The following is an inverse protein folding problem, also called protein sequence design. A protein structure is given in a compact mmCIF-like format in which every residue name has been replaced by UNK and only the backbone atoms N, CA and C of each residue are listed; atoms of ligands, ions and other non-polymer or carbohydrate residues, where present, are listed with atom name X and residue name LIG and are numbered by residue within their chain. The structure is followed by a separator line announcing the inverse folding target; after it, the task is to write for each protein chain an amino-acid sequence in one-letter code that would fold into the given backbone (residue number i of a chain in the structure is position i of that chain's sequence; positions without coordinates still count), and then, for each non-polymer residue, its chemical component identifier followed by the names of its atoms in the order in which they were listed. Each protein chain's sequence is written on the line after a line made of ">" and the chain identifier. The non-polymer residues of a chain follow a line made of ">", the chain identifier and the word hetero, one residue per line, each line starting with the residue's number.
data_IF_111012633341
#
_entry.id   IF_111012633341
#
_cell.length_a   1.000
_cell.length_b   1.000
_cell.length_c   1.000
_cell.angle_alpha   90.00
_cell.angle_beta   90.00
_cell.angle_gamma   90.00
#
_symmetry.space_group_name_H-M   'P 1'
#
loop_
_entity.id
_entity.type
_entity.pdbx_description
1 polymer ?
#
# COMPACT_ATOMS: atom_id res chain seq x y z
N UNK A 1 1.20 -29.86 -9.70
CA UNK A 1 0.76 -28.74 -8.40
C UNK A 1 -0.33 -27.76 -8.61
N UNK A 2 -1.62 -28.22 -7.78
CA UNK A 2 -2.30 -26.88 -8.03
C UNK A 2 -1.44 -25.68 -7.33
N UNK A 3 -1.08 -24.29 -8.19
CA UNK A 3 -0.82 -22.98 -7.18
C UNK A 3 -1.77 -22.84 -6.45
N UNK A 4 -1.21 -22.56 -5.28
CA UNK A 4 -1.86 -22.27 -3.77
C UNK A 4 -2.03 -20.46 -4.14
N UNK A 5 -3.53 -20.28 -4.68
CA UNK A 5 -3.83 -19.11 -4.92
C UNK A 5 -5.07 -18.67 -4.31
N UNK A 6 -4.81 -17.27 -3.87
CA UNK A 6 -5.78 -17.21 -3.24
C UNK A 6 -6.75 -15.67 -4.31
N UNK A 7 -7.76 -15.54 -4.18
CA UNK A 7 -8.25 -14.47 -5.43
C UNK A 7 -9.79 -14.24 -4.43
N UNK A 8 -9.56 -13.38 -3.28
CA UNK A 8 -10.01 -12.83 -1.93
C UNK A 8 -10.77 -11.86 -2.64
N UNK A 9 -9.97 -11.08 -3.52
CA UNK A 9 -10.47 -9.54 -3.93
C UNK A 9 -11.80 -9.66 -4.26
N UNK A 10 -12.36 -10.43 -4.35
CA UNK A 10 -14.43 -10.05 -5.10
C UNK A 10 -14.93 -10.36 -3.60
N UNK A 11 -14.55 -11.10 -2.84
CA UNK A 11 -15.47 -11.59 -1.55
C UNK A 11 -15.24 -9.89 -0.59
N UNK A 12 -14.01 -9.56 -0.22
CA UNK A 12 -13.97 -8.42 0.14
C UNK A 12 -14.57 -7.35 -0.39
N UNK A 13 -14.88 -7.23 -1.32
CA UNK A 13 -15.96 -6.20 -1.74
C UNK A 13 -16.83 -6.43 -1.61
N UNK A 14 -17.67 -7.40 -1.41
CA UNK A 14 -19.47 -7.77 -1.22
C UNK A 14 -19.29 -7.66 0.04
N UNK A 15 -18.50 -8.00 0.86
CA UNK A 15 -18.36 -8.02 2.59
C UNK A 15 -18.53 -6.73 3.05
N UNK A 16 -17.78 -6.33 2.38
CA UNK A 16 -17.05 -4.47 2.66
C UNK A 16 -18.50 -3.63 2.11
N UNK A 17 -19.51 -4.12 1.61
CA UNK A 17 -20.49 -3.36 0.62
C UNK A 17 -19.89 -2.47 -0.25
N UNK A 18 -18.82 -2.31 -0.92
CA UNK A 18 -18.14 -1.52 -1.85
C UNK A 18 -18.38 -1.77 -2.92
N UNK A 19 -18.56 -0.69 -4.06
CA UNK A 19 -18.79 -0.98 -5.18
C UNK A 19 -17.28 -1.98 -5.90
N UNK A 20 -17.73 -2.39 -6.67
CA UNK A 20 -16.45 -2.91 -7.73
C UNK A 20 -15.49 -1.90 -8.29
N UNK A 21 -14.42 -2.03 -8.64
CA UNK A 21 -13.62 -0.61 -8.81
C UNK A 21 -13.92 -0.51 -10.15
N UNK A 22 -14.47 -1.11 -11.57
CA UNK A 22 -15.30 -0.04 -12.55
C UNK A 22 -16.49 0.60 -12.05
N UNK A 23 -17.31 -0.08 -11.27
CA UNK A 23 -18.46 1.09 -10.70
C UNK A 23 -18.08 1.81 -9.99
N UNK A 24 -17.13 1.79 -9.19
CA UNK A 24 -16.34 2.95 -8.36
C UNK A 24 -16.15 3.58 -9.50
N UNK A 25 -15.42 3.85 -10.59
CA UNK A 25 -15.30 4.47 -11.68
C UNK A 25 -16.40 5.07 -12.12
N UNK A 26 -16.99 4.34 -13.07
CA UNK A 26 -18.40 5.34 -13.23
C UNK A 26 -19.48 5.95 -12.55
N UNK A 27 -19.19 5.46 -11.11
CA UNK A 27 -20.16 6.36 -10.04
C UNK A 27 -19.20 7.70 -9.82
N UNK A 28 -17.67 7.56 -9.90
CA UNK A 28 -17.32 8.74 -9.83
C UNK A 28 -17.34 9.77 -11.18
N UNK A 29 -17.49 9.37 -12.53
CA UNK A 29 -17.78 9.85 -13.33
C UNK A 29 -19.19 10.87 -13.22
N UNK A 30 -20.40 9.79 -12.56
CA UNK A 30 -21.51 10.37 -12.33
C UNK A 30 -21.82 11.57 -11.62
N UNK A 31 -20.92 11.56 -10.92
CA UNK A 31 -20.75 12.67 -9.69
C UNK A 31 -19.80 13.94 -10.34
N UNK A 32 -19.58 13.85 -11.49
CA UNK A 32 -18.62 15.15 -12.17
C UNK A 32 -17.42 14.95 -11.24
N UNK A 33 -16.42 13.86 -10.80
CA UNK A 33 -15.19 13.65 -10.50
C UNK A 33 -14.28 13.56 -11.75
N UNK A 34 -13.76 14.00 -12.35
CA UNK A 34 -12.46 14.07 -13.51
C UNK A 34 -11.84 12.78 -13.64
N UNK A 35 -11.57 11.73 -12.86
CA UNK A 35 -11.33 10.35 -12.97
C UNK A 35 -11.71 9.69 -14.40
N UNK A 36 -12.07 10.04 -14.99
CA UNK A 36 -12.20 9.85 -16.94
C UNK A 36 -11.36 10.46 -17.61
N UNK A 37 -11.56 11.92 -17.10
CA UNK A 37 -10.75 13.22 -17.77
C UNK A 37 -9.26 12.67 -17.61
N UNK A 38 -9.05 12.13 -16.82
CA UNK A 38 -7.15 12.27 -15.94
C UNK A 38 -7.42 10.75 -15.23
N UNK A 39 -7.57 9.27 -16.26
CA UNK A 39 -7.14 8.16 -15.68
C UNK A 39 -5.43 8.04 -14.89
N UNK A 40 -5.04 8.72 -15.47
CA UNK A 40 -2.72 9.41 -15.67
C UNK A 40 -3.06 9.68 -13.85
N UNK A 41 -4.10 9.93 -13.17
CA UNK A 41 -3.77 10.78 -11.85
C UNK A 41 -4.18 9.42 -10.74
N UNK A 42 -5.12 8.38 -10.94
CA UNK A 42 -5.84 7.61 -10.33
C UNK A 42 -5.88 6.48 -10.59
N UNK A 43 -6.36 6.05 -11.59
CA UNK A 43 -6.84 4.75 -12.39
C UNK A 43 -5.11 4.07 -12.60
N UNK A 44 -4.18 4.45 -13.15
CA UNK A 44 -2.76 4.12 -13.23
C UNK A 44 -2.08 3.53 -11.88
N UNK A 45 -2.09 4.17 -10.61
CA UNK A 45 -1.59 3.64 -9.96
C UNK A 45 -1.76 2.84 -9.04
N UNK A 46 -3.51 1.97 -9.62
CA UNK A 46 -4.09 0.98 -8.73
C UNK A 46 -4.27 0.17 -10.26
N UNK A 47 -4.03 -0.01 -11.20
CA UNK A 47 -4.44 -0.78 -12.17
C UNK A 47 -2.86 -1.14 -13.35
N UNK A 48 -2.41 -1.98 -13.70
CA UNK A 48 -0.83 -2.07 -14.08
C UNK A 48 -1.44 -3.46 -14.91
N UNK A 49 -1.05 -2.86 -16.58
CA UNK A 49 -1.28 -4.07 -17.71
C UNK A 49 0.58 -4.16 -18.04
N UNK A 50 0.39 -5.82 -18.15
CA UNK A 50 1.39 -6.04 -19.04
C UNK A 50 1.63 -5.94 -20.45
N UNK A 51 2.41 -6.07 -21.09
CA UNK A 51 2.19 -5.87 -22.84
C UNK A 51 1.46 -6.42 -23.52
N UNK A 52 0.81 -7.49 -23.13
CA UNK A 52 -0.12 -8.23 -24.00
C UNK A 52 -1.82 -7.81 -23.31
N UNK A 53 -1.90 -7.05 -22.44
CA UNK A 53 -3.24 -6.71 -22.11
C UNK A 53 -2.99 -5.03 -22.40
N UNK A 54 -1.65 -4.73 -22.53
CA UNK A 54 -1.82 -3.45 -23.22
C UNK A 54 -2.13 -3.20 -24.81
N UNK A 55 -1.56 -4.22 -25.44
CA UNK A 55 -2.02 -4.49 -26.64
C UNK A 55 -3.42 -5.01 -27.16
N UNK A 56 -4.28 -5.83 -26.30
CA UNK A 56 -5.34 -6.37 -26.22
C UNK A 56 -6.44 -5.16 -25.83
N UNK A 57 -5.76 -4.25 -24.89
CA UNK A 57 -6.81 -2.75 -24.51
C UNK A 57 -6.84 -1.90 -26.17
N UNK A 58 -5.55 -1.76 -26.58
CA UNK A 58 -5.64 -1.01 -27.78
C UNK A 58 -6.46 -1.79 -29.00
N UNK A 59 -6.60 -3.19 -28.85
CA UNK A 59 -7.16 -3.45 -29.55
C UNK A 59 -8.68 -3.11 -29.87
N UNK A 60 -9.32 -3.31 -28.37
CA UNK A 60 -10.16 -3.24 -27.79
C UNK A 60 -11.28 -1.46 -28.32
N UNK A 61 -10.28 -0.92 -28.31
CA UNK A 61 -10.87 0.77 -28.84
C UNK A 61 -11.70 1.10 -29.37
N UNK A 62 -13.55 1.39 -29.14
CA UNK A 62 -14.31 0.96 -30.49
C UNK A 62 -14.73 -0.18 -30.30
N UNK A 63 -14.42 -1.27 -30.11
CA UNK A 63 -15.22 -2.64 -29.88
C UNK A 63 -16.03 -2.98 -28.97
N UNK A 64 -15.93 -2.38 -27.99
CA UNK A 64 -16.64 -2.68 -26.67
C UNK A 64 -17.41 -1.37 -26.03
N UNK A 65 -18.25 -1.74 -25.26
CA UNK A 65 -19.25 -1.05 -25.17
C UNK A 65 -19.81 -1.04 -23.52
N UNK A 66 -19.06 -0.11 -22.62
CA UNK A 66 -18.62 -0.67 -21.07
C UNK A 66 -20.44 0.04 -20.63
N UNK A 67 -21.32 -1.17 -20.34
CA UNK A 67 -22.38 -0.90 -18.95
C UNK A 67 -21.96 -1.63 -17.61
N UNK A 68 -22.28 -0.34 -16.97
CA UNK A 68 -21.70 -0.36 -15.25
C UNK A 68 -23.02 -1.42 -15.01
N UNK A 69 -23.92 -1.45 -15.21
CA UNK A 69 -25.21 -2.10 -15.11
C UNK A 69 -24.77 -3.62 -15.19
N UNK A 70 -24.29 -3.68 -16.45
CA UNK A 70 -24.27 -5.13 -16.89
C UNK A 70 -22.68 -5.73 -16.37
N UNK A 71 -22.84 -7.00 -15.55
CA UNK A 71 -21.83 -7.58 -14.94
C UNK A 71 -20.70 -8.48 -15.75
N UNK A 72 -21.45 -8.37 -16.95
CA UNK A 72 -20.12 -9.64 -18.22
C UNK A 72 -19.40 -8.52 -18.94
N UNK A 73 -18.50 -8.72 -19.33
CA UNK A 73 -18.34 -7.81 -20.66
C UNK A 73 -18.84 -7.98 -22.09
N UNK A 74 -18.85 -6.60 -22.63
CA UNK A 74 -19.38 -6.99 -23.86
C UNK A 74 -18.54 -7.48 -25.09
N UNK A 75 -17.05 -7.91 -24.82
CA UNK A 75 -16.47 -8.55 -25.89
C UNK A 75 -15.70 -9.84 -25.41
N UNK A 76 -16.16 -10.82 -26.38
CA UNK A 76 -15.46 -11.87 -25.64
C UNK A 76 -14.08 -12.21 -25.92
N UNK A 77 -13.14 -11.49 -25.98
CA UNK A 77 -11.62 -11.07 -25.90
C UNK A 77 -11.45 -11.12 -24.36
N UNK A 78 -12.46 -10.70 -23.49
CA UNK A 78 -12.44 -10.24 -22.38
C UNK A 78 -12.95 -11.15 -21.62
N UNK A 79 -13.57 -12.20 -21.69
CA UNK A 79 -14.28 -13.27 -21.08
C UNK A 79 -13.63 -14.00 -19.82
N UNK A 80 -11.94 -13.93 -21.07
CA UNK A 80 -10.54 -14.95 -20.13
C UNK A 80 -10.60 -14.51 -18.93
N UNK A 81 -10.41 -13.01 -18.54
CA UNK A 81 -10.24 -12.42 -17.25
C UNK A 81 -11.45 -12.54 -16.38
N UNK A 82 -10.81 -12.09 -14.90
CA UNK A 82 -11.61 -12.20 -14.23
C UNK A 82 -12.80 -11.37 -14.10
N UNK A 83 -14.12 -11.38 -13.93
CA UNK A 83 -14.84 -10.01 -14.31
C UNK A 83 -14.64 -8.78 -14.19
N UNK A 84 -14.18 -8.46 -12.65
CA UNK A 84 -13.79 -7.01 -12.33
C UNK A 84 -12.63 -6.74 -12.89
N UNK A 85 -11.42 -7.62 -13.16
CA UNK A 85 -10.34 -7.54 -14.65
C UNK A 85 -10.96 -6.78 -15.55
N UNK A 86 -12.07 -7.92 -16.30
CA UNK A 86 -12.64 -7.76 -17.50
C UNK A 86 -13.18 -6.54 -17.44
N UNK A 87 -14.17 -6.25 -16.77
CA UNK A 87 -14.82 -4.37 -16.48
C UNK A 87 -14.11 -3.28 -16.51
N UNK A 88 -13.27 -3.83 -15.92
CA UNK A 88 -11.95 -2.59 -15.44
C UNK A 88 -11.52 -2.38 -16.97
N UNK A 89 -10.81 -3.30 -17.70
CA UNK A 89 -10.26 -3.23 -18.86
C UNK A 89 -11.35 -2.71 -19.93
N UNK A 90 -12.69 -2.88 -19.98
CA UNK A 90 -13.39 -2.48 -20.48
C UNK A 90 -13.54 -1.42 -20.47
N UNK A 91 -13.78 -0.91 -19.43
CA UNK A 91 -13.90 0.79 -19.27
C UNK A 91 -13.13 1.72 -19.36
N UNK A 92 -11.20 1.04 -19.66
CA UNK A 92 -10.15 1.61 -20.57
C UNK A 92 -10.25 1.94 -21.54
N UNK A 93 -10.96 0.67 -22.20
CA UNK A 93 -11.26 0.42 -23.79
C UNK A 93 -12.13 1.39 -24.50
N UNK A 94 -13.14 1.24 -23.39
CA UNK A 94 -14.49 1.84 -23.80
C UNK A 94 -13.81 3.47 -23.91
N UNK A 95 -14.28 4.48 -25.12
CA UNK A 95 -13.80 5.16 -25.33
C UNK A 95 -14.31 7.10 -24.93
N UNK A 96 -15.56 6.94 -24.25
CA UNK A 96 -16.23 8.01 -24.23
C UNK A 96 -14.74 8.64 -23.38
N UNK A 97 -14.07 10.17 -24.02
CA UNK A 97 -13.51 10.68 -23.52
C UNK A 97 -11.53 10.63 -23.82
N UNK A 98 -11.49 9.77 -24.46
CA UNK A 98 -10.00 9.72 -24.62
C UNK A 98 -9.24 8.96 -23.54
N UNK A 99 -9.70 8.29 -22.43
CA UNK A 99 -9.21 7.94 -21.31
C UNK A 99 -7.87 7.15 -21.50
N UNK A 100 -7.36 6.63 -23.16
CA UNK A 100 -6.32 5.89 -23.31
C UNK A 100 -5.30 6.81 -23.77
N UNK A 101 -5.11 7.87 -24.44
CA UNK A 101 -4.77 9.28 -25.15
C UNK A 101 -4.44 8.03 -26.20
N UNK A 102 -4.91 7.50 -27.05
CA UNK A 102 -4.40 6.67 -28.42
C UNK A 102 -5.09 7.36 -29.42
N UNK A 103 -6.00 8.21 -29.47
CA UNK A 103 -6.66 8.65 -30.49
C UNK A 103 -6.06 10.49 -30.91
N UNK A 104 -5.38 11.16 -29.29
CA UNK A 104 -4.44 12.13 -29.97
C UNK A 104 -2.96 12.55 -30.88
N UNK A 105 -3.41 12.39 -31.62
CA UNK A 105 -2.46 12.42 -32.91
C UNK A 105 -0.85 12.37 -32.13
N UNK A 106 -0.44 11.03 -31.95
CA UNK A 106 0.84 10.88 -32.13
C UNK A 106 1.52 11.16 -30.95
N UNK A 107 1.29 10.68 -29.54
CA UNK A 107 2.12 10.74 -28.65
C UNK A 107 1.14 9.64 -27.88
N UNK A 108 1.53 8.62 -27.87
CA UNK A 108 1.12 7.27 -27.16
C UNK A 108 1.09 7.58 -25.69
N UNK A 109 0.09 7.79 -25.12
CA UNK A 109 -0.19 7.82 -23.37
C UNK A 109 0.80 6.33 -23.09
N UNK A 110 1.02 5.92 -23.47
CA UNK A 110 2.34 3.97 -23.02
C UNK A 110 2.44 4.82 -21.75
N UNK A 111 3.08 6.26 -21.57
CA UNK A 111 3.36 6.89 -20.27
C UNK A 111 2.12 6.89 -18.83
N UNK A 112 1.14 6.76 -19.57
CA UNK A 112 -0.45 6.64 -18.53
C UNK A 112 -0.42 4.68 -18.12
N UNK A 113 -0.03 4.19 -18.90
CA UNK A 113 -0.48 2.23 -18.69
C UNK A 113 0.61 1.65 -18.95
N UNK A 114 1.62 1.81 -17.80
CA UNK A 114 3.13 1.37 -17.52
C UNK A 114 3.18 0.31 -17.16
N UNK A 115 3.80 -0.86 -18.01
CA UNK A 115 4.54 -2.19 -17.56
C UNK A 115 5.46 -1.78 -16.13
N UNK A 116 4.78 -1.99 -15.39
CA UNK A 116 5.50 -1.69 -13.94
C UNK A 116 5.31 -1.34 -12.62
N UNK A 117 5.57 -1.89 -11.11
CA UNK A 117 5.29 -0.75 -9.94
C UNK A 117 4.73 0.42 -10.38
N UNK A 118 3.45 0.32 -9.63
CA UNK A 118 2.55 1.37 -9.18
C UNK A 118 2.61 1.60 -8.19
N UNK A 119 2.49 2.97 -7.80
CA UNK A 119 2.62 3.04 -6.57
C UNK A 119 1.95 5.01 -6.29
N UNK A 120 1.80 5.31 -5.05
CA UNK A 120 1.42 6.73 -4.54
C UNK A 120 1.86 7.05 -3.09
N UNK A 121 2.17 8.68 -2.64
CA UNK A 121 2.75 8.92 -1.73
C UNK A 121 1.19 10.02 -1.31
N UNK A 122 0.41 8.79 0.31
CA UNK A 122 -0.88 10.04 0.21
C UNK A 122 -0.42 10.85 1.89
N UNK A 123 -0.99 12.06 2.05
CA UNK A 123 -0.61 12.86 3.20
C UNK A 123 -2.19 13.53 3.23
N UNK A 124 -2.20 13.67 5.17
CA UNK A 124 -3.06 14.41 5.37
C UNK A 124 -3.30 14.13 7.02
N UNK A 125 -3.44 15.23 7.94
CA UNK A 125 -3.91 15.24 9.25
C UNK A 125 -4.48 13.95 9.60
N UNK A 126 -4.48 13.11 10.66
CA UNK A 126 -5.48 12.56 11.36
C UNK A 126 -7.29 13.12 11.19
N UNK A 127 -7.83 11.61 10.88
CA UNK A 127 -9.59 11.59 10.49
C UNK A 127 -9.36 12.26 9.24
N UNK A 128 -8.43 12.26 8.36
CA UNK A 128 -8.63 12.54 6.76
C UNK A 128 -9.14 11.05 5.69
N UNK A 129 -9.19 9.92 6.89
CA UNK A 129 -9.55 8.96 6.10
C UNK A 129 -8.34 7.99 5.58
N UNK A 130 -6.96 8.14 5.97
CA UNK A 130 -6.27 7.73 5.24
C UNK A 130 -6.08 6.19 5.03
N UNK A 131 -6.26 5.82 6.19
CA UNK A 131 -6.31 4.04 6.75
C UNK A 131 -7.68 3.44 6.04
N UNK A 132 -8.77 4.31 5.90
CA UNK A 132 -10.10 3.46 4.83
C UNK A 132 -9.39 3.81 3.74
N UNK A 133 -8.56 4.76 3.07
CA UNK A 133 -8.06 5.03 1.72
C UNK A 133 -7.04 3.75 1.54
N UNK A 134 -6.48 2.99 2.79
CA UNK A 134 -5.54 1.88 2.56
C UNK A 134 -5.50 0.83 2.63
N UNK A 135 -7.17 0.51 3.35
CA UNK A 135 -7.44 -1.04 3.31
C UNK A 135 -8.58 -0.86 1.69
N UNK A 136 -8.54 0.62 1.16
CA UNK A 136 -9.66 0.06 -0.06
C UNK A 136 -9.12 0.10 -1.20
N UNK A 137 -7.82 0.59 -1.32
CA UNK A 137 -6.49 0.31 -2.35
C UNK A 137 -6.21 -0.99 -2.08
N UNK A 138 -5.86 -1.48 -0.72
CA UNK A 138 -5.50 -3.10 -0.94
C UNK A 138 -7.41 -4.11 -1.28
N UNK A 139 -7.52 -3.76 -1.09
CA UNK A 139 -9.06 -4.03 -2.03
C UNK A 139 -9.18 -4.30 -3.22
N UNK A 140 -8.80 -2.88 -3.44
CA UNK A 140 -8.49 -2.68 -5.38
C UNK A 140 -7.55 -3.24 -6.44
N UNK A 141 -6.21 -3.76 -5.27
CA UNK A 141 -5.25 -4.70 -5.92
C UNK A 141 -5.37 -5.99 -6.09
N UNK A 142 -6.48 -6.25 -4.73
CA UNK A 142 -6.79 -7.82 -5.06
C UNK A 142 -7.29 -8.06 -6.07
N UNK A 143 -8.71 -7.19 -5.60
CA UNK A 143 -9.61 -7.49 -7.24
C UNK A 143 -9.19 -7.65 -7.85
N UNK A 144 -8.42 -6.79 -8.61
CA UNK A 144 -8.49 -6.09 -10.22
C UNK A 144 -7.28 -6.63 -10.55
N UNK A 145 -6.37 -6.86 -9.51
CA UNK A 145 -4.54 -7.14 -9.91
C UNK A 145 -4.34 -8.73 -9.73
N UNK A 146 -4.93 -9.30 -8.24
CA UNK A 146 -4.96 -10.53 -7.81
C UNK A 146 -3.47 -10.52 -7.08
N UNK A 147 -3.22 -9.31 -6.93
CA UNK A 147 -1.61 -8.88 -5.90
C UNK A 147 -1.88 -9.52 -4.76
N UNK A 148 -0.32 -9.86 -3.95
CA UNK A 148 -0.49 -10.29 -2.57
C UNK A 148 0.11 -8.39 -2.44
N UNK A 149 -0.88 -8.55 -1.16
CA UNK A 149 -0.88 -7.07 -0.35
C UNK A 149 -0.38 -7.28 1.17
N UNK A 150 1.11 -6.44 1.29
CA UNK A 150 1.73 -6.42 2.69
C UNK A 150 0.98 -5.28 3.19
N UNK A 151 0.60 -5.51 4.09
CA UNK A 151 0.52 -4.10 5.19
C UNK A 151 1.59 -3.96 6.40
N UNK A 152 2.38 -3.01 5.98
CA UNK A 152 3.71 -2.62 6.83
C UNK A 152 2.92 -2.53 7.92
N UNK A 153 3.15 -3.06 9.06
CA UNK A 153 2.45 -2.45 10.55
C UNK A 153 3.89 -2.11 11.26
N UNK A 154 3.57 -1.48 12.32
CA UNK A 154 4.56 -0.76 13.29
C UNK A 154 4.74 -1.37 14.54
N UNK A 155 6.11 -1.23 15.01
CA UNK A 155 6.09 -1.14 16.32
C UNK A 155 6.79 -0.32 17.11
N UNK A 156 6.02 -0.58 18.58
CA UNK A 156 7.28 0.84 19.29
C UNK A 156 8.17 -0.17 19.81
N UNK A 157 9.12 1.27 20.27
CA UNK A 157 10.10 0.69 21.06
C UNK A 157 9.98 -0.31 22.34
N UNK A 158 8.63 -0.36 22.85
CA UNK A 158 8.64 -1.24 23.84
C UNK A 158 8.01 -2.96 23.24
N UNK A 159 8.05 -3.02 21.50
CA UNK A 159 7.49 -4.31 20.96
C UNK A 159 5.81 -4.06 20.98
N UNK A 160 5.34 -3.15 21.31
CA UNK A 160 3.72 -2.80 21.04
C UNK A 160 3.06 -2.14 19.63
N UNK A 161 2.08 -2.79 19.09
CA UNK A 161 1.24 -1.88 18.07
C UNK A 161 -0.04 -1.52 18.73
N UNK A 162 -0.43 -0.32 18.87
CA UNK A 162 -1.88 -0.13 19.81
C UNK A 162 -2.87 0.45 19.15
N UNK A 163 -3.05 -0.06 18.10
CA UNK A 163 -3.98 0.25 16.89
C UNK A 163 -3.53 -0.42 15.64
N UNK A 164 -4.78 -1.97 15.79
CA UNK A 164 -4.69 -2.22 14.15
C UNK A 164 -5.72 -1.42 13.10
N UNK A 165 -4.87 -1.11 12.27
CA UNK A 165 -6.15 -0.45 11.23
C UNK A 165 -6.56 -0.94 10.13
N UNK A 166 -6.09 -2.08 10.36
CA UNK A 166 -6.03 -3.65 8.89
C UNK A 166 -7.70 -4.06 9.82
N UNK A 167 -8.45 -3.93 10.73
CA UNK A 167 -9.26 -5.06 11.03
C UNK A 167 -10.75 -5.18 10.39
N UNK A 168 -11.19 -4.19 9.55
CA UNK A 168 -11.87 -4.29 8.91
C UNK A 168 -11.57 -5.31 7.37
N UNK A 169 -10.10 -5.79 7.31
CA UNK A 169 -9.87 -6.92 6.66
C UNK A 169 -9.36 -8.39 7.10
N UNK A 170 -10.10 -8.12 8.63
CA UNK A 170 -9.34 -9.53 9.56
C UNK A 170 -9.97 -10.62 8.37
N UNK A 171 -11.13 -10.73 8.12
CA UNK A 171 -11.52 -11.95 7.38
C UNK A 171 -10.76 -12.77 6.39
N UNK A 172 -9.91 -11.88 5.78
CA UNK A 172 -9.10 -12.11 4.95
C UNK A 172 -7.55 -12.05 5.48
N UNK A 173 -7.41 -11.52 6.14
CA UNK A 173 -5.77 -11.22 6.99
C UNK A 173 -5.11 -12.40 7.24
N UNK A 174 -3.61 -12.70 6.77
CA UNK A 174 -2.91 -13.55 7.15
C UNK A 174 -2.00 -12.47 7.60
N UNK A 175 -2.14 -13.09 9.03
CA UNK A 175 -0.86 -12.12 10.40
C UNK A 175 0.56 -12.97 10.35
N UNK A 176 1.84 -12.25 9.60
CA UNK A 176 2.99 -12.50 9.57
C UNK A 176 3.65 -11.76 10.19
N UNK A 177 4.47 -12.48 11.68
CA UNK A 177 4.71 -12.56 12.78
C UNK A 177 6.38 -13.14 12.73
N UNK A 178 7.59 -12.24 13.51
CA UNK A 178 8.53 -12.96 14.01
C UNK A 178 8.42 -14.32 14.70
N UNK A 179 9.20 -15.52 14.55
CA UNK A 179 9.39 -17.20 15.23
C UNK A 179 9.61 -16.59 16.57
N UNK A 180 9.22 -17.36 17.83
CA UNK A 180 9.90 -17.46 18.70
C UNK A 180 9.75 -16.38 19.75
N UNK A 181 9.03 -15.54 19.16
CA UNK A 181 8.45 -14.02 20.08
C UNK A 181 6.88 -14.59 20.57
N UNK A 182 6.74 -14.73 21.68
CA UNK A 182 5.05 -14.41 22.12
C UNK A 182 4.56 -13.53 21.94
N UNK A 183 3.70 -13.72 21.86
CA UNK A 183 2.25 -12.54 21.46
C UNK A 183 1.17 -12.89 21.85
N UNK A 184 1.38 -11.22 22.82
CA UNK A 184 -0.62 -11.44 23.01
C UNK A 184 -1.15 -10.34 22.74
N UNK A 185 -2.64 -10.73 22.35
CA UNK A 185 -3.20 -9.74 21.97
C UNK A 185 -4.56 -8.65 22.99
N UNK A 186 -4.23 -7.83 23.04
CA UNK A 186 -5.40 -7.44 24.38
C UNK A 186 -6.11 -6.38 23.60
N UNK A 187 -7.76 -6.80 23.90
CA UNK A 187 -8.42 -5.96 22.92
C UNK A 187 -9.14 -4.94 24.17
N UNK A 188 -9.23 -3.79 23.55
CA UNK A 188 -10.10 -2.63 24.59
C UNK A 188 -11.13 -2.11 23.67
N UNK A 189 -12.75 -2.54 24.11
CA UNK A 189 -13.85 -2.03 24.04
C UNK A 189 -13.71 -0.88 24.12
N UNK A 190 -14.70 0.29 22.87
CA UNK A 190 -14.57 1.50 23.53
C UNK A 190 -16.08 1.94 24.10
N UNK A 191 -16.72 0.64 24.96
CA UNK A 191 -17.53 0.44 25.74
C UNK A 191 -16.73 0.51 27.40
N UNK A 192 -17.00 1.55 27.74
CA UNK A 192 -16.07 1.82 29.13
C UNK A 192 -16.71 0.86 30.29
N UNK A 193 -17.91 -0.19 30.21
CA UNK A 193 -18.60 -1.53 31.23
C UNK A 193 -17.63 -2.23 30.77
N UNK A 194 -17.57 -2.86 29.69
CA UNK A 194 -16.67 -3.72 29.31
C UNK A 194 -15.20 -3.39 29.27
N UNK A 195 -14.87 -4.80 30.43
CA UNK A 195 -13.20 -4.83 30.58
C UNK A 195 -12.47 -5.30 29.40
N UNK A 196 -11.26 -4.67 29.69
CA UNK A 196 -10.18 -5.32 28.46
C UNK A 196 -10.17 -7.05 29.02
N UNK A 197 -9.91 -7.55 27.28
CA UNK A 197 -9.28 -9.12 27.52
C UNK A 197 -8.39 -9.30 26.48
N UNK A 198 -7.59 -10.70 26.45
CA UNK A 198 -7.06 -11.01 26.00
C UNK A 198 -7.72 -12.05 24.93
N UNK A 199 -6.98 -12.32 23.80
CA UNK A 199 -7.24 -13.24 23.10
C UNK A 199 -6.09 -14.16 21.94
N UNK A 200 -6.02 -15.03 21.54
CA UNK A 200 -5.47 -15.38 20.81
C UNK A 200 -4.88 -14.72 18.74
N UNK A 201 -3.84 -14.70 18.45
CA UNK A 201 -3.75 -14.25 17.27
C UNK A 201 -4.97 -14.66 16.20
N UNK A 202 -5.34 -16.09 16.09
CA UNK A 202 -5.84 -16.88 15.24
C UNK A 202 -7.18 -16.61 15.34
N UNK A 203 -7.66 -15.79 16.59
CA UNK A 203 -9.00 -15.37 16.96
C UNK A 203 -9.45 -14.07 15.96
N UNK A 204 -8.40 -13.34 16.09
CA UNK A 204 -8.94 -12.15 15.02
C UNK A 204 -8.50 -11.60 13.49
N UNK A 205 -7.60 -13.19 13.00
CA UNK A 205 -7.77 -12.98 11.87
C UNK A 205 -7.61 -14.80 11.13
N UNK A 206 -7.41 -14.41 9.95
CA UNK A 206 -7.73 -15.67 8.90
C UNK A 206 -6.36 -16.76 9.48
N UNK A 207 -5.46 -16.44 9.20
CA UNK A 207 -4.08 -16.94 9.18
C UNK A 207 -3.27 -16.58 9.68
N UNK A 208 -2.30 -17.03 10.65
CA UNK A 208 -1.12 -16.93 11.21
C UNK A 208 0.14 -17.49 10.52
N UNK A 209 0.47 -16.64 10.27
CA UNK A 209 2.17 -16.82 9.95
C UNK A 209 3.56 -17.13 10.53
N UNK A 210 4.26 -17.46 10.83
CA UNK A 210 5.70 -17.50 11.79
C UNK A 210 6.82 -17.61 10.49
N UNK A 211 7.92 -16.62 11.17
CA UNK A 211 9.13 -16.28 10.33
C UNK A 211 10.05 -16.34 10.56
N UNK A 212 11.93 -16.79 10.09
CA UNK A 212 13.14 -16.67 10.65
C UNK A 212 13.41 -15.68 10.53
N UNK A 213 13.10 -15.18 9.36
CA UNK A 213 13.63 -14.04 8.29
C UNK A 213 13.29 -13.23 7.52
N UNK A 214 13.73 -12.21 6.36
CA UNK A 214 12.69 -12.00 5.62
C UNK A 214 13.12 -12.79 4.17
N UNK A 215 14.14 -13.51 4.13
CA UNK A 215 13.88 -14.63 3.01
C UNK A 215 12.91 -15.81 3.32
N UNK A 216 12.76 -16.19 4.64
CA UNK A 216 11.99 -17.33 4.80
C UNK A 216 9.78 -16.89 4.89
N UNK A 217 10.04 -15.54 5.15
CA UNK A 217 8.96 -14.67 5.01
C UNK A 217 8.09 -15.03 3.29
N UNK A 218 9.57 -14.56 2.23
CA UNK A 218 9.18 -14.30 1.06
C UNK A 218 8.67 -15.42 0.41
N UNK A 219 9.30 -17.13 1.33
CA UNK A 219 9.00 -18.70 0.97
C UNK A 219 8.12 -18.99 1.35
N UNK A 220 6.78 -18.29 2.45
CA UNK A 220 5.76 -18.73 3.10
C UNK A 220 4.52 -18.02 2.26
N UNK A 221 5.21 -17.11 1.58
CA UNK A 221 4.16 -15.73 0.94
C UNK A 221 2.80 -16.62 -0.34
N UNK A 222 1.58 -16.62 -0.26
CA UNK A 222 1.17 -17.12 -1.16
C UNK A 222 0.41 -16.26 -1.83
N UNK A 223 0.44 -15.71 -3.21
CA UNK A 223 -0.12 -15.45 -4.50
C UNK A 223 -1.67 -14.92 -4.37
N UNK A 224 -2.06 -13.44 -4.12
CA UNK A 224 -3.23 -12.79 -4.14
C UNK A 224 -3.88 -12.97 -2.83
N UNK A 225 -2.95 -13.22 -1.22
CA UNK A 225 -3.42 -13.06 -0.07
C UNK A 225 -2.98 -11.52 0.72
N UNK A 226 -3.51 -11.12 1.00
CA UNK A 226 -3.79 -9.79 2.48
C UNK A 226 -2.76 -10.48 3.76
N UNK A 227 -1.77 -9.66 4.00
CA UNK A 227 -0.78 -9.90 4.39
C UNK A 227 -0.97 -8.75 5.59
N UNK A 228 -0.76 -8.85 6.74
CA UNK A 228 0.02 -7.98 7.57
C UNK A 228 0.77 -8.48 8.49
N UNK A 229 2.03 -7.71 8.37
CA UNK A 229 3.33 -7.52 8.34
C UNK A 229 4.26 -7.29 9.67
N UNK A 230 4.21 -7.80 10.81
CA UNK A 230 4.79 -7.11 12.20
C UNK A 230 6.33 -7.20 12.02
N UNK A 231 7.04 -6.41 11.50
CA UNK A 231 8.46 -6.78 11.89
C UNK A 231 9.73 -7.46 12.66
N UNK A 232 10.16 -8.06 12.34
CA UNK A 232 11.41 -8.45 13.58
C UNK A 232 12.29 -7.47 14.09
N UNK A 233 11.87 -7.59 15.91
CA UNK A 233 12.87 -6.51 16.73
C UNK A 233 14.38 -7.28 16.43
N UNK A 234 14.15 -8.53 16.65
CA UNK A 234 15.69 -9.01 16.54
C UNK A 234 16.84 -8.91 14.91
N UNK A 235 15.65 -8.42 14.08
CA UNK A 235 16.59 -8.01 12.84
C UNK A 235 16.78 -9.55 12.77
N UNK A 236 16.54 -10.55 12.39
CA UNK A 236 17.09 -11.73 12.30
C UNK A 236 17.37 -11.84 10.47
N UNK A 237 18.36 -12.38 9.79
CA UNK A 237 18.55 -12.66 8.66
C UNK A 237 18.59 -11.38 7.52
N UNK A 238 18.47 -10.38 8.57
CA UNK A 238 18.34 -8.78 7.60
C UNK A 238 19.89 -8.50 6.87
N UNK A 239 21.13 -8.90 7.85
CA UNK A 239 22.48 -8.49 6.81
C UNK A 239 22.95 -9.49 6.26
N UNK A 240 21.65 -10.88 6.01
CA UNK A 240 22.06 -11.73 4.51
C UNK A 240 21.57 -11.01 3.80
N UNK A 241 20.56 -9.96 3.52
CA UNK A 241 20.19 -9.54 2.13
C UNK A 241 20.45 -7.97 2.39
N UNK A 242 20.84 -7.43 3.47
CA UNK A 242 20.96 -6.13 3.06
C UNK A 242 23.02 -5.96 3.28
N UNK A 243 23.45 -5.07 3.64
CA UNK A 243 24.59 -4.63 3.30
C UNK A 243 25.42 -4.01 4.61
N UNK A 244 23.65 -3.53 5.05
CA UNK A 244 23.72 -1.99 6.02
C UNK A 244 23.69 -2.94 7.94
N UNK A 245 23.80 -2.14 8.92
CA UNK A 245 24.19 -2.77 10.18
C UNK A 245 22.77 -2.70 10.71
N UNK A 246 22.41 -4.01 11.64
CA UNK A 246 21.24 -4.35 12.09
C UNK A 246 21.45 -4.79 13.77
N UNK A 247 21.19 -4.00 14.77
CA UNK A 247 21.22 -4.16 16.19
C UNK A 247 19.95 -4.26 16.72
N UNK A 248 20.17 -5.52 16.96
CA UNK A 248 18.65 -6.24 17.31
C UNK A 248 19.02 -5.37 19.08
N UNK A 249 18.56 -5.64 20.27
CA UNK A 249 18.66 -4.89 21.51
C UNK A 249 19.68 -5.85 22.47
N UNK A 250 20.08 -7.27 22.03
CA UNK A 250 20.96 -7.64 22.55
C UNK A 250 22.46 -7.59 22.08
N UNK A 251 22.83 -6.60 20.90
CA UNK A 251 24.17 -5.87 20.48
C UNK A 251 24.08 -4.94 20.77
N UNK A 252 23.58 -4.40 21.96
CA UNK A 252 23.66 -2.50 22.23
C UNK A 252 25.24 -2.42 23.32
N UNK A 253 25.70 -1.47 23.19
CA UNK A 253 26.57 -1.35 24.47
C UNK A 253 26.07 -0.49 25.44
N UNK A 254 26.93 0.26 26.84
CA UNK A 254 26.56 0.89 27.50
C UNK A 254 26.52 2.53 27.38
N UNK A 255 26.05 2.92 27.57
CA UNK A 255 25.70 4.57 27.05
C UNK A 255 27.45 4.98 27.18
N UNK A 256 27.82 5.57 26.24
CA UNK A 256 29.76 6.12 26.39
C UNK A 256 30.83 4.92 26.13
N UNK A 257 29.95 3.55 25.84
CA UNK A 257 30.98 2.40 24.96
C UNK A 257 31.21 2.46 23.80
N UNK A 258 32.26 2.02 22.91
CA UNK A 258 32.21 2.01 21.61
C UNK A 258 31.23 1.13 20.71
N UNK A 259 30.35 1.75 20.49
CA UNK A 259 28.81 0.58 19.58
C UNK A 259 27.54 1.28 19.58
N UNK A 260 27.02 0.69 19.65
CA UNK A 260 25.26 1.33 19.16
C UNK A 260 24.99 1.33 20.67
N UNK A 261 24.06 2.39 21.04
CA UNK A 261 23.65 2.83 22.86
C UNK A 261 21.97 2.35 22.62
N UNK A 262 21.86 2.36 21.46
CA UNK A 262 20.18 1.55 21.56
C UNK A 262 20.08 0.75 20.31
N UNK A 263 18.92 -0.36 20.28
CA UNK A 263 18.46 -0.80 19.38
C UNK A 263 17.68 -0.47 17.93
N UNK A 264 18.54 -1.00 16.78
CA UNK A 264 18.02 -0.55 15.16
C UNK A 264 16.29 -0.67 15.62
N UNK A 265 15.75 0.47 15.34
CA UNK A 265 14.08 0.66 15.35
C UNK A 265 13.79 -0.67 14.46
N UNK A 266 12.21 -1.42 14.93
CA UNK A 266 12.16 -2.32 14.60
C UNK A 266 11.68 -2.44 13.02
N UNK A 267 11.18 -1.21 12.36
CA UNK A 267 10.33 -0.63 11.03
C UNK A 267 11.76 -0.89 10.02
N UNK A 268 12.70 -0.48 10.70
CA UNK A 268 13.68 -0.76 9.72
C UNK A 268 14.21 -2.00 9.09
N UNK A 269 13.62 -3.16 9.25
CA UNK A 269 13.69 -4.55 8.94
C UNK A 269 12.91 -4.46 7.57
N UNK A 270 12.18 -3.37 7.08
CA UNK A 270 11.21 -3.30 5.86
C UNK A 270 12.64 -3.18 4.46
N UNK A 271 13.51 -2.62 5.17
CA UNK A 271 14.32 -1.93 4.67
C UNK A 271 15.23 -3.21 3.93
N UNK A 272 15.63 -4.20 4.78
CA UNK A 272 16.03 -5.44 4.19
C UNK A 272 14.93 -6.65 3.97
N UNK A 273 13.66 -6.68 3.97
CA UNK A 273 12.80 -7.32 3.62
C UNK A 273 12.43 -7.21 2.25
N UNK A 274 12.76 -5.49 1.94
CA UNK A 274 12.26 -5.02 0.11
C UNK A 274 13.25 -5.10 -0.86
N UNK A 275 14.87 -5.03 0.35
CA UNK A 275 15.94 -5.58 -1.03
C UNK A 275 15.79 -6.82 -1.25
N UNK A 276 15.12 -7.53 0.44
CA UNK A 276 15.05 -9.26 -0.20
C UNK A 276 13.90 -9.73 -1.48
N UNK A 277 13.17 -8.63 -1.09
CA UNK A 277 12.16 -9.07 -2.40
C UNK A 277 12.52 -8.56 -3.69
N UNK A 278 13.07 -7.26 -3.78
CA UNK A 278 13.55 -7.14 -5.15
C UNK A 278 15.00 -7.70 -5.74
N UNK A 279 15.99 -8.49 -5.19
CA UNK A 279 16.88 -9.25 -5.22
C UNK A 279 16.95 -10.40 -5.21
N UNK A 280 16.29 -10.69 -4.83
CA UNK A 280 15.94 -12.52 -4.79
C UNK A 280 14.30 -13.15 -5.23
N UNK A 281 14.92 -13.88 -6.52
CA UNK A 281 13.63 -14.11 -7.06
C UNK A 281 12.74 -15.28 -6.49
N UNK A 282 12.52 -15.44 -5.22
CA UNK A 282 11.91 -16.29 -4.36
C UNK A 282 10.40 -16.42 -4.56
N UNK A 283 9.63 -15.17 -4.73
CA UNK A 283 8.25 -14.81 -4.96
C UNK A 283 8.21 -13.81 -5.72
N UNK A 284 7.83 -14.51 -6.87
CA UNK A 284 8.14 -13.67 -8.36
C UNK A 284 6.53 -13.49 -8.74
N UNK A 285 6.23 -12.85 -8.00
CA UNK A 285 4.42 -12.34 -8.16
C UNK A 285 4.25 -10.94 -7.47
N UNK A 286 3.36 -10.59 -8.13
CA UNK A 286 3.11 -8.47 -8.15
C UNK A 286 2.83 -8.38 -6.15
N UNK A 287 4.04 -7.84 -5.58
CA UNK A 287 3.95 -7.66 -4.35
C UNK A 287 3.27 -6.02 -4.26
N UNK A 288 2.42 -5.79 -3.79
CA UNK A 288 2.59 -4.31 -3.07
C UNK A 288 2.57 -4.20 -1.86
N UNK A 289 3.30 -2.92 -1.15
CA UNK A 289 3.57 -3.20 0.07
C UNK A 289 2.57 -1.96 0.81
N UNK A 290 2.16 -1.92 1.26
CA UNK A 290 0.80 -0.54 1.99
C UNK A 290 2.01 -0.06 3.40
N UNK A 291 3.17 0.94 3.62
CA UNK A 291 3.34 1.64 4.96
C UNK A 291 2.31 2.52 5.30
N UNK A 292 1.75 2.39 6.43
CA UNK A 292 1.16 3.42 7.17
C UNK A 292 2.61 4.09 7.84
N UNK A 293 1.88 5.54 8.69
CA UNK A 293 3.04 6.10 9.15
C UNK A 293 4.22 6.47 8.53
N UNK A 294 4.45 6.35 6.98
CA UNK A 294 5.97 6.42 6.60
C UNK A 294 6.58 7.21 6.94
N UNK A 295 6.88 8.18 8.24
CA UNK A 295 7.74 9.21 8.50
C UNK A 295 8.33 7.94 9.27
N UNK A 296 8.28 6.89 10.17
CA UNK A 296 8.67 6.26 10.48
C UNK A 296 9.80 5.19 10.22
N UNK A 297 9.32 4.49 8.97
CA UNK A 297 10.65 4.65 7.94
C UNK A 297 11.40 5.31 6.99
N UNK A 298 11.13 6.38 6.62
CA UNK A 298 11.31 7.42 6.34
C UNK A 298 11.93 8.93 6.99
N UNK A 299 12.44 9.00 7.71
CA UNK A 299 12.63 9.98 8.48
C UNK A 299 13.29 11.31 8.05
N UNK A 300 12.87 12.25 7.27
CA UNK A 300 13.29 13.62 6.70
C UNK A 300 14.50 13.80 7.74
N UNK A 301 14.61 13.82 8.95
CA UNK A 301 16.05 14.30 10.00
C UNK A 301 16.99 12.91 10.46
N UNK A 302 16.93 11.91 9.62
CA UNK A 302 17.92 10.96 9.41
C UNK A 302 18.85 11.42 9.13
N UNK A 303 19.53 11.06 10.45
CA UNK A 303 21.15 11.43 10.06
C UNK A 303 22.53 10.27 10.03
N UNK A 304 23.34 10.34 9.57
CA UNK A 304 24.32 9.61 9.51
C UNK A 304 24.46 8.73 11.22
N UNK A 305 24.05 8.07 11.44
CA UNK A 305 24.00 6.93 12.56
C UNK A 305 24.44 6.01 12.49
N UNK A 306 24.58 5.01 13.93
CA UNK A 306 25.24 3.51 14.24
C UNK A 306 24.54 2.64 13.44
N UNK A 307 23.05 3.16 13.16
CA UNK A 307 22.25 2.05 12.60
C UNK A 307 22.09 2.29 11.24
N UNK A 308 22.89 3.29 10.64
CA UNK A 308 22.83 3.48 8.93
C UNK A 308 21.66 3.75 8.32
N UNK A 309 20.55 4.23 9.50
CA UNK A 309 18.97 4.73 8.85
C UNK A 309 19.43 5.73 7.59
N UNK A 310 20.15 7.00 7.52
CA UNK A 310 19.96 7.61 6.18
C UNK A 310 20.61 7.15 5.04
N UNK A 311 21.60 5.52 5.17
CA UNK A 311 21.91 5.09 4.03
C UNK A 311 21.22 3.97 3.59
N UNK A 312 20.18 3.64 4.54
CA UNK A 312 19.49 2.62 4.24
C UNK A 312 18.04 3.38 3.61
N UNK A 313 17.86 4.49 4.30
CA UNK A 313 16.32 5.00 3.33
C UNK A 313 17.04 5.76 1.82
N UNK A 314 18.89 5.98 1.91
CA UNK A 314 18.92 6.83 0.46
C UNK A 314 18.87 5.53 -0.38
N UNK A 315 19.45 4.26 0.07
CA UNK A 315 19.74 2.91 -1.00
C UNK A 315 18.16 2.48 -1.62
N UNK A 316 16.62 2.51 -0.27
CA UNK A 316 15.93 2.05 -1.07
C UNK A 316 15.39 3.49 -1.72
N UNK A 317 15.16 4.53 -1.93
CA UNK A 317 14.90 5.02 -2.76
C UNK A 317 15.70 4.99 -4.08
N UNK A 318 17.09 4.40 -3.92
CA UNK A 318 17.56 3.86 -5.42
C UNK A 318 16.84 3.17 -6.25
N UNK A 319 17.19 1.45 -5.10
CA UNK A 319 16.22 0.53 -5.46
C UNK A 319 14.73 0.77 -6.09
N UNK A 320 14.42 1.67 -5.39
CA UNK A 320 12.88 2.05 -5.45
C UNK A 320 12.59 1.71 -7.17
N UNK A 321 13.62 2.22 -8.28
CA UNK A 321 13.18 2.30 -9.87
C UNK A 321 13.63 0.69 -9.92
N UNK A 322 13.78 -0.43 -9.50
CA UNK A 322 14.29 -1.21 -9.94
C UNK A 322 13.07 -2.23 -8.88
N UNK A 323 12.75 -2.18 -7.80
CA UNK A 323 11.42 -3.15 -7.31
C UNK A 323 10.01 -2.77 -8.83
N UNK A 324 9.88 -1.77 -9.32
CA UNK A 324 8.97 -1.97 -10.10
C UNK A 324 8.92 -3.00 -11.34
N UNK A 325 10.35 -2.42 -11.47
CA UNK A 325 10.97 -4.03 -12.66
C UNK A 325 10.14 -5.43 -12.45
N UNK A 326 10.76 -5.12 -10.82
CA UNK A 326 10.15 -6.87 -10.30
C UNK A 326 8.95 -7.13 -9.25
N UNK A 327 7.96 -6.00 -10.45
CA UNK A 327 6.75 -6.28 -9.48
C UNK A 327 5.90 -5.99 -8.27
N UNK A 328 7.31 -4.71 -7.46
CA UNK A 328 7.10 -4.48 -6.28
C UNK A 328 6.33 -3.15 -6.21
N UNK A 329 5.42 -2.99 -5.60
CA UNK A 329 5.12 -1.38 -5.67
C UNK A 329 4.70 -1.14 -4.14
N UNK A 330 5.07 -0.09 -3.69
CA UNK A 330 4.39 0.97 -2.02
C UNK A 330 4.12 2.06 -1.85
N UNK A 331 2.78 1.41 -1.20
CA UNK A 331 1.52 2.37 -1.19
C UNK A 331 2.09 3.32 0.49
N UNK A 332 2.48 4.67 0.70
CA UNK A 332 2.49 5.26 1.86
C UNK A 332 1.92 6.26 2.12
N UNK A 333 1.88 6.60 3.51
CA UNK A 333 0.49 7.11 3.74
C UNK A 333 1.44 7.86 5.05
N UNK A 334 1.16 9.21 5.22
CA UNK A 334 1.62 10.14 6.55
C UNK A 334 0.47 11.73 7.03
N UNK A 335 0.85 12.10 7.82
CA UNK A 335 0.25 12.94 8.10
C UNK A 335 0.62 14.51 7.52
N UNK A 336 1.78 14.29 7.16
CA UNK A 336 2.42 15.54 5.80
C UNK A 336 3.33 15.62 5.10
N UNK A 337 3.56 16.20 3.89
CA UNK A 337 4.92 15.87 3.14
C UNK A 337 6.00 15.96 3.89
N UNK A 338 6.34 16.93 4.88
CA UNK A 338 7.33 17.21 5.46
C UNK A 338 7.78 16.14 6.45
N UNK A 339 7.10 14.90 6.51
CA UNK A 339 7.67 13.81 7.18
C UNK A 339 7.91 12.61 6.85
N UNK A 340 8.49 12.83 5.51
CA UNK A 340 8.46 11.84 5.00
C UNK A 340 9.85 12.59 4.05
N UNK A 341 11.30 11.75 4.42
CA UNK A 341 12.58 11.91 3.36
C UNK A 341 12.68 12.58 2.21
N UNK A 342 13.41 13.28 1.30
CA UNK A 342 13.60 14.04 0.52
C UNK A 342 13.96 12.72 -0.51
N UNK A 343 15.19 11.80 -0.25
CA UNK A 343 15.04 11.28 -1.32
C UNK A 343 14.07 10.51 -1.92
N UNK A 344 12.88 10.00 -0.85
CA UNK A 344 11.92 9.07 -1.22
C UNK A 344 10.69 9.96 -1.88
N UNK A 345 10.71 11.23 -1.68
CA UNK A 345 9.55 11.55 -2.40
C UNK A 345 9.94 11.90 -3.90
N UNK A 346 11.31 12.52 -3.85
CA UNK A 346 12.16 12.19 -5.40
C UNK A 346 11.74 11.30 -6.30
N UNK A 347 11.17 10.02 -5.84
CA UNK A 347 10.67 8.76 -6.52
C UNK A 347 9.52 8.46 -6.54
N UNK A 348 8.73 9.47 -5.82
CA UNK A 348 7.19 9.64 -6.27
C UNK A 348 6.52 9.97 -7.37
N UNK A 349 5.60 9.20 -8.05
CA UNK A 349 5.27 9.74 -8.95
C UNK A 349 3.47 10.22 -9.25
N UNK A 350 2.81 9.26 -8.15
CA UNK A 350 1.76 9.75 -7.95
C UNK A 350 1.75 9.70 -6.38
N UNK A 351 0.74 11.03 -6.06
CA UNK A 351 0.10 11.37 -4.73
C UNK A 351 -0.98 11.79 -4.74
N UNK A 352 -1.79 11.83 -3.19
CA UNK A 352 -2.73 11.97 -2.96
C UNK A 352 -2.93 12.83 -1.87
N UNK A 353 -3.58 14.19 -2.02
CA UNK A 353 -3.59 15.10 -1.06
C UNK A 353 -5.01 14.99 -0.83
N UNK A 354 -4.95 14.58 0.67
CA UNK A 354 -5.94 14.23 1.83
C UNK A 354 -6.95 15.85 1.95
N UNK A 355 -8.40 15.53 2.37
CA UNK A 355 -8.94 16.77 2.43
C UNK A 355 -8.60 17.74 3.59
N UNK A 356 -8.45 18.53 3.81
CA UNK A 356 -8.01 19.74 4.78
C UNK A 356 -6.62 19.75 4.45
N UNK A 357 -5.64 18.72 3.95
CA UNK A 357 -3.95 18.91 3.76
C UNK A 357 -3.92 20.28 2.36
N UNK A 358 -3.01 20.72 2.43
CA UNK A 358 -2.26 21.96 1.35
C UNK A 358 -2.25 21.53 0.15
N UNK A 359 -1.95 21.02 -1.37
CA UNK A 359 -0.91 20.86 -2.26
C UNK A 359 0.55 21.59 -2.15
N UNK A 360 1.13 21.10 -2.80
CA UNK A 360 2.43 21.82 -3.01
C UNK A 360 2.86 22.31 -3.73
N UNK A 361 1.54 24.01 -3.91
CA UNK A 361 1.83 24.60 -5.16
C UNK A 361 2.66 25.85 -5.25
N UNK A 362 2.93 25.86 -6.65
CA UNK A 362 4.16 26.83 -6.48
C UNK A 362 5.66 26.66 -6.04
N UNK A 363 5.96 25.33 -5.87
CA UNK A 363 6.94 24.58 -5.36
C UNK A 363 7.26 23.83 -5.57
N UNK A 364 8.39 23.60 -6.17
CA UNK A 364 9.55 22.98 -7.01
C UNK A 364 10.01 21.06 -5.60
N UNK A 365 8.83 20.46 -6.19
CA UNK A 365 9.39 19.11 -5.10
C UNK A 365 10.51 18.29 -5.66
N UNK A 366 11.46 17.54 -4.50
CA UNK A 366 12.56 17.11 -5.10
C UNK A 366 12.47 16.07 -6.08
N UNK A 367 13.26 16.17 -7.06
CA UNK A 367 13.03 15.36 -8.38
C UNK A 367 12.63 16.45 -9.71
N UNK A 368 12.82 17.66 -9.43
CA UNK A 368 12.16 18.72 -10.37
C UNK A 368 10.73 18.60 -10.62
N UNK A 369 9.24 18.26 -9.87
CA UNK A 369 8.23 17.56 -9.86
C UNK A 369 7.37 19.24 -9.49
N UNK A 370 6.23 19.56 -10.45
CA UNK A 370 5.24 20.34 -10.11
C UNK A 370 4.42 19.64 -9.57
N UNK A 371 3.30 20.35 -8.42
CA UNK A 371 1.92 19.77 -8.43
C UNK A 371 1.06 20.60 -9.35
N UNK A 372 0.20 19.97 -10.33
CA UNK A 372 -0.67 20.33 -11.00
C UNK A 372 -1.94 21.40 -10.34
N UNK A 373 -2.34 20.70 -9.40
CA UNK A 373 -3.44 21.22 -9.05
C UNK A 373 -3.10 22.83 -8.74
N UNK A 374 -4.75 23.97 -9.44
CA UNK A 374 -4.01 25.08 -9.40
C UNK A 374 -4.22 26.20 -8.47
N UNK A 375 -5.15 25.53 -7.21
CA UNK A 375 -5.17 26.55 -5.78
C UNK A 375 -5.02 25.40 -4.56
N UNK A 376 -4.81 26.18 -3.08
CA UNK A 376 -4.42 25.10 -2.30
C UNK A 376 -5.74 25.37 -1.14
N UNK A 377 -6.32 25.85 -1.88
CA UNK A 377 -8.16 25.93 -1.56
C UNK A 377 -8.70 24.83 -1.57
N UNK A 378 -9.10 23.92 -2.83
CA UNK A 378 -9.70 22.78 -3.09
C UNK A 378 -9.65 21.59 -2.55
N UNK A 379 -8.93 21.55 -1.59
CA UNK A 379 -8.84 20.33 -0.50
C UNK A 379 -9.70 20.88 0.75
N UNK A 380 -9.65 22.55 0.99
CA UNK A 380 -10.59 22.25 2.35
C UNK A 380 -11.55 22.42 2.30
N UNK A 381 -12.93 21.98 1.22
CA UNK A 381 -14.22 21.77 0.67
C UNK A 381 -14.46 20.34 0.62
N UNK A 382 -13.54 19.55 0.54
CA UNK A 382 -13.66 18.29 0.82
C UNK A 382 -13.91 17.73 2.30
N UNK A 383 -14.71 16.55 2.32
CA UNK A 383 -14.93 15.66 3.63
C UNK A 383 -14.07 14.42 3.63
N UNK A 384 -14.16 14.28 4.79
CA UNK A 384 -13.37 13.07 4.90
C UNK A 384 -13.85 11.63 4.19
N UNK A 385 -12.66 11.05 3.60
CA UNK A 385 -12.94 9.71 2.50
C UNK A 385 -13.12 10.84 0.87
N UNK A 386 -12.52 11.95 1.14
CA UNK A 386 -12.35 12.95 -0.22
C UNK A 386 -10.85 12.86 -0.14
N UNK A 387 -10.14 12.76 -1.71
CA UNK A 387 -8.57 13.47 -1.80
C UNK A 387 -8.69 14.13 -3.24
N UNK A 388 -7.81 14.90 -3.41
CA UNK A 388 -6.95 15.26 -4.60
C UNK A 388 -6.06 14.34 -5.30
N UNK A 389 -6.42 13.30 -6.18
CA UNK A 389 -4.88 12.60 -6.49
C UNK A 389 -4.31 12.83 -7.89
N UNK A 390 -2.86 13.19 -8.19
CA UNK A 390 -2.22 13.59 -8.97
C UNK A 390 -0.83 12.85 -9.32
N UNK A 391 -0.17 13.52 -10.58
CA UNK A 391 1.09 13.25 -11.25
C UNK A 391 1.58 14.87 -11.84
N UNK A 392 2.66 14.75 -11.89
CA UNK A 392 3.12 15.98 -12.60
C UNK A 392 2.35 17.06 -13.54
N UNK A 393 1.56 15.95 -14.26
CA UNK A 393 0.46 16.27 -15.28
C UNK A 393 -0.54 16.76 -15.09
N UNK A 394 -1.67 15.96 -14.51
CA UNK A 394 -2.77 15.88 -14.29
C UNK A 394 -2.97 15.77 -12.73
N UNK A 395 -4.32 15.98 -12.63
CA UNK A 395 -5.18 15.66 -11.06
C UNK A 395 -6.25 15.34 -11.54
N UNK A 396 -6.74 14.14 -10.29
CA UNK A 396 -8.25 14.05 -10.64
C UNK A 396 -8.69 14.33 -8.92
N UNK A 397 -9.85 14.83 -9.17
CA UNK A 397 -10.87 14.20 -7.77
C UNK A 397 -11.13 12.89 -7.17
N UNK A 398 -11.43 12.09 -6.16
CA UNK A 398 -11.89 10.67 -5.49
C UNK A 398 -12.50 11.08 -4.80
N UNK A 399 -13.24 10.06 -4.35
CA UNK A 399 -13.58 9.92 -2.87
C UNK A 399 -13.91 7.94 -2.88
N UNK A 400 -13.73 7.74 -1.63
CA UNK A 400 -13.67 6.03 -1.23
C UNK A 400 -15.15 6.16 -0.34
N UNK A 401 -15.49 4.84 -0.04
CA UNK A 401 -16.24 4.29 0.98
C UNK A 401 -15.65 4.61 2.82
N UNK A 402 -16.05 4.51 3.63
CA UNK A 402 -15.61 4.45 4.77
C UNK A 402 -15.72 2.87 4.92
N UNK A 403 -14.73 2.30 5.20
CA UNK A 403 -14.61 0.86 5.30
C UNK A 403 -14.52 0.09 6.71
N UNK A 404 -14.73 1.20 7.71
CA UNK A 404 -14.58 0.53 8.46
C UNK A 404 -16.18 0.63 9.21
N UNK A 405 -16.88 1.34 9.02
CA UNK A 405 -18.18 1.11 8.97
C UNK A 405 -19.03 -0.27 8.96
N UNK A 406 -18.64 -1.17 8.14
CA UNK A 406 -18.70 -2.40 8.08
C UNK A 406 -18.18 -3.53 9.18
N UNK A 407 -17.44 -2.79 9.89
CA UNK A 407 -16.40 -3.39 10.98
C UNK A 407 -17.31 -4.09 11.96
N UNK A 408 -17.31 -4.82 12.38
CA UNK A 408 -17.76 -5.72 13.32
C UNK A 408 -17.39 -5.87 14.81
N UNK A 409 -16.25 -5.65 15.20
CA UNK A 409 -15.77 -4.64 16.16
C UNK A 409 -15.38 -3.50 16.93
N UNK A 410 -15.84 -3.25 17.56
CA UNK A 410 -15.53 -1.43 17.92
C UNK A 410 -15.14 -1.28 18.93
N UNK A 411 -13.37 -1.43 18.94
CA UNK A 411 -12.60 -1.92 19.67
C UNK A 411 -11.11 -1.69 19.72
N UNK A 412 -10.03 -0.66 19.82
CA UNK A 412 -9.14 -0.42 19.82
C UNK A 412 -8.38 -2.16 20.21
N UNK A 413 -7.37 -2.44 19.44
CA UNK A 413 -6.64 -3.64 19.62
C UNK A 413 -4.93 -3.70 19.51
N UNK A 414 -4.52 -3.79 20.55
CA UNK A 414 -3.25 -3.68 20.97
C UNK A 414 -2.90 -5.44 20.52
N UNK A 415 -1.96 -5.30 19.97
CA UNK A 415 -0.73 -6.73 19.26
C UNK A 415 0.82 -6.20 20.40
N UNK A 416 0.73 -6.88 21.25
CA UNK A 416 2.39 -7.01 22.44
C UNK A 416 2.71 -7.96 21.88
N UNK A 417 4.34 -7.77 21.20
CA UNK A 417 5.29 -8.60 21.88
C UNK A 417 6.12 -8.96 23.06
N UNK A 418 5.94 -10.13 23.42
CA UNK A 418 6.26 -10.22 24.94
C UNK A 418 8.35 -9.97 24.37
N UNK A 419 9.31 -9.10 24.39
CA UNK A 419 10.34 -8.61 24.34
C UNK A 419 11.17 -9.50 25.61
N UNK A 420 10.62 -8.96 26.72
CA UNK A 420 11.63 -10.05 27.78
C UNK A 420 11.33 -11.20 27.69
N UNK A 421 10.34 -11.89 27.57
CA UNK A 421 10.74 -13.21 27.77
C UNK A 421 11.76 -13.97 26.43
N UNK A 422 12.17 -13.17 25.29
CA UNK A 422 13.28 -13.37 24.41
C UNK A 422 14.41 -12.56 25.05
N UNK A 423 14.24 -11.88 26.21
CA UNK A 423 15.84 -11.52 26.73
C UNK A 423 15.85 -10.56 26.61
N UNK A 424 15.02 -9.48 26.19
CA UNK A 424 15.62 -7.80 25.84
C UNK A 424 14.60 -6.94 26.27
#
# INVERSE_FOLDING_TARGET
>A
ATLNRHNDGQDIYKELGIAPFHRYLALNEAKGKNVATYPSAWVTPLVHLKGREIELVEQLVGEVDYDPHDPHPSHEALEDFPRPRAKVLEWIADDEGDRTGWKAQGNRTIDAWTAGGTDYFAYGKPGSGKSTLMGFTAAVLQQVNNETVLLADTLDDSGTNERAEWLPLAPWTTIAIPEGIPVEVRIVPEAPEVSSFTVGLEEICRDVVRYSSPVDLLGQLVEGQFYVVFPDPLHRGCEAVSRYSYHGPNRVTEVGEPGPSAPTPADQWWFAFVQARIKRDIFPHWTSILVDEAGNLFDPDAEKDEHDEYQKIRKYAKDFADARKKGVSVYTYAHALSEVSHFFRAKQRWWVTMNGATPPIGKSLPGDKSCPIPTARYSRQMESGEALTWNSQNYASINWPNIKRGARLDAEVSIDFDLEAVGL
#
